data_IF_514660131421
#
_entry.id   IF_514660131421
#
_cell.length_a   1.000
_cell.length_b   1.000
_cell.length_c   1.000
_cell.angle_alpha   90.00
_cell.angle_beta   90.00
_cell.angle_gamma   90.00
#
_symmetry.space_group_name_H-M   'P 1'
#
loop_
_entity.id
_entity.type
_entity.pdbx_description
1 polymer ?
#
# COMPACT_ATOMS: atom_id res chain seq x y z
N UNK A 1 6.50 -21.30 1.33
CA UNK A 1 5.99 -20.04 2.16
C UNK A 1 7.92 -19.24 2.67
N UNK A 2 8.10 -18.85 1.79
CA UNK A 2 9.16 -17.55 2.13
C UNK A 2 9.20 -16.59 3.44
N UNK A 3 9.44 -17.14 4.36
CA UNK A 3 9.52 -16.33 6.14
C UNK A 3 10.79 -16.01 5.54
N UNK A 4 10.71 -14.36 5.42
CA UNK A 4 11.98 -13.63 5.84
C UNK A 4 12.39 -12.23 4.69
N UNK A 5 10.83 -11.76 3.81
CA UNK A 5 11.37 -10.94 3.05
C UNK A 5 10.58 -9.55 3.32
N UNK A 6 9.64 -9.77 4.76
CA UNK A 6 8.64 -8.74 4.86
C UNK A 6 8.80 -8.22 6.37
N UNK A 7 9.72 -9.08 6.59
CA UNK A 7 10.24 -8.41 8.15
C UNK A 7 11.40 -7.93 8.38
N UNK A 8 12.33 -7.96 7.61
CA UNK A 8 13.21 -6.81 7.59
C UNK A 8 13.05 -5.53 6.30
N UNK A 9 11.89 -5.66 5.98
CA UNK A 9 11.29 -3.98 5.13
C UNK A 9 10.60 -3.26 6.34
N UNK A 10 9.54 -4.14 6.95
CA UNK A 10 9.27 -2.96 8.13
C UNK A 10 10.06 -2.82 9.37
N UNK A 11 11.05 -3.52 9.39
CA UNK A 11 12.15 -3.40 10.23
C UNK A 11 12.83 -1.87 9.83
N UNK A 12 13.12 -1.82 8.14
CA UNK A 12 13.87 -1.23 7.57
C UNK A 12 13.01 0.31 7.37
N UNK A 13 11.82 -0.04 7.15
CA UNK A 13 10.64 1.41 6.86
C UNK A 13 10.13 1.49 7.44
N UNK A 14 9.66 0.83 8.43
CA UNK A 14 8.69 0.39 9.53
C UNK A 14 7.20 0.45 8.68
N UNK A 15 6.96 0.48 8.06
CA UNK A 15 5.77 0.02 7.00
C UNK A 15 6.07 -0.41 5.23
N UNK A 16 4.93 -0.88 4.66
CA UNK A 16 5.07 -1.52 3.68
C UNK A 16 5.09 -0.62 2.42
N UNK A 17 6.16 -0.17 1.99
CA UNK A 17 6.40 1.06 0.76
C UNK A 17 5.28 0.98 -0.65
N UNK A 18 4.73 -0.84 -1.05
CA UNK A 18 4.33 -0.95 -1.98
C UNK A 18 2.49 -0.52 -2.36
N UNK A 19 2.37 -0.48 -0.84
CA UNK A 19 1.04 0.20 -0.05
C UNK A 19 0.32 1.63 -0.27
N UNK A 20 1.51 2.14 -0.41
CA UNK A 20 1.50 3.77 0.06
C UNK A 20 0.38 4.66 -1.38
N UNK A 21 0.64 4.07 -2.56
CA UNK A 21 -0.54 4.59 -3.44
C UNK A 21 -1.87 4.19 -3.39
N UNK A 22 -1.97 2.51 -3.02
CA UNK A 22 -3.77 2.27 -2.27
C UNK A 22 -3.57 2.91 -1.39
N UNK A 23 -3.23 3.03 -0.02
CA UNK A 23 -3.42 4.07 1.38
C UNK A 23 -3.43 5.71 1.03
N UNK A 24 -3.11 5.94 -0.38
CA UNK A 24 -3.14 7.42 -0.34
C UNK A 24 -1.77 8.55 0.05
N UNK A 25 -0.85 7.31 0.36
CA UNK A 25 0.43 8.06 1.46
C UNK A 25 1.34 8.48 0.10
N UNK A 26 2.52 10.09 0.97
CA UNK A 26 3.61 9.79 0.19
C UNK A 26 4.74 8.98 0.82
N UNK A 27 5.24 8.74 -0.60
CA UNK A 27 6.28 8.08 -0.19
C UNK A 27 7.67 8.83 0.16
N UNK A 28 8.72 8.41 1.11
CA UNK A 28 9.93 8.92 1.34
C UNK A 28 10.73 8.42 0.33
N UNK A 29 12.09 9.50 0.27
CA UNK A 29 13.27 9.10 -0.82
C UNK A 29 13.48 7.33 -0.62
N UNK A 30 13.81 6.73 0.40
CA UNK A 30 14.48 5.42 0.51
C UNK A 30 13.17 4.21 0.41
N UNK A 31 11.91 4.81 0.89
CA UNK A 31 11.05 4.16 -0.03
C UNK A 31 10.80 3.87 -1.53
N UNK A 32 11.10 5.05 -2.20
CA UNK A 32 11.11 4.95 -3.77
C UNK A 32 12.27 3.83 -4.29
N UNK A 33 13.31 4.42 -3.62
CA UNK A 33 14.11 3.64 -4.03
C UNK A 33 14.74 2.10 -3.86
N UNK A 34 13.83 1.62 -3.07
CA UNK A 34 13.15 0.40 -2.21
C UNK A 34 12.19 -0.32 -3.41
N UNK A 35 11.14 0.04 -3.63
CA UNK A 35 10.22 -0.19 -4.70
C UNK A 35 11.30 -0.38 -5.95
N UNK A 36 11.98 1.06 -6.58
CA UNK A 36 12.90 0.66 -7.76
C UNK A 36 13.34 -0.42 -8.10
N UNK A 37 14.44 -1.11 -6.35
CA UNK A 37 15.39 -2.15 -6.37
C UNK A 37 14.75 -3.56 -6.36
N UNK A 38 13.03 -3.34 -6.30
CA UNK A 38 12.52 -4.27 -6.20
C UNK A 38 11.78 -4.65 -7.03
N UNK A 39 11.81 -3.80 -8.20
CA UNK A 39 11.17 -3.87 -9.96
C UNK A 39 9.54 -3.44 -9.27
N UNK A 40 8.97 -3.01 -8.16
CA UNK A 40 7.84 -2.75 -8.27
C UNK A 40 6.96 -3.73 -7.62
N UNK A 41 7.89 -4.61 -7.17
CA UNK A 41 7.18 -6.20 -6.50
C UNK A 41 5.66 -5.89 -5.37
N UNK A 42 4.71 -6.41 -6.14
CA UNK A 42 3.11 -5.98 -5.41
C UNK A 42 3.27 -4.60 -5.00
N UNK A 43 3.39 -3.78 -6.16
CA UNK A 43 2.90 -2.20 -6.00
C UNK A 43 1.50 -2.30 -7.13
N UNK A 44 0.38 -1.87 -6.74
CA UNK A 44 -0.68 -1.28 -7.58
C UNK A 44 -0.33 -0.85 -9.13
N UNK A 45 -1.04 -1.22 -10.00
CA UNK A 45 -0.81 -0.36 -10.65
C UNK A 45 -1.45 1.34 -10.49
N UNK A 46 -1.09 2.42 -11.01
CA UNK A 46 -1.78 3.69 -10.49
C UNK A 46 -2.61 3.71 -10.80
N UNK A 47 -3.45 3.33 -11.79
CA UNK A 47 -4.92 3.62 -11.85
C UNK A 47 -5.72 2.84 -11.09
N UNK A 48 -5.68 1.38 -11.20
CA UNK A 48 -6.00 0.31 -9.40
C UNK A 48 -5.93 1.10 -8.45
N UNK A 49 -4.38 1.55 -7.74
CA UNK A 49 -4.32 2.37 -6.97
C UNK A 49 -5.54 4.30 -6.96
N UNK A 50 -5.73 4.66 -8.18
CA UNK A 50 -6.72 5.69 -8.43
C UNK A 50 -8.01 5.47 -8.11
N UNK A 51 -8.29 4.32 -8.39
CA UNK A 51 -9.67 3.25 -8.52
C UNK A 51 -10.26 3.31 -7.29
N UNK A 52 -9.38 2.60 -6.38
CA UNK A 52 -9.46 2.39 -5.12
C UNK A 52 -9.68 4.04 -4.19
N UNK A 53 -8.46 4.69 -4.19
CA UNK A 53 -8.99 5.95 -3.55
C UNK A 53 -10.25 6.58 -3.90
N UNK A 54 -10.97 6.76 -5.37
CA UNK A 54 -12.08 7.30 -5.64
C UNK A 54 -13.21 6.44 -4.80
N UNK A 55 -13.03 4.84 -5.11
CA UNK A 55 -14.15 4.14 -4.07
C UNK A 55 -14.78 4.53 -2.79
N UNK A 56 -13.25 4.49 -2.20
CA UNK A 56 -13.47 5.21 -0.64
C UNK A 56 -13.77 6.36 -0.27
N UNK A 57 -13.61 7.33 -1.55
CA UNK A 57 -14.03 8.74 -1.54
C UNK A 57 -15.46 8.81 -1.59
N UNK A 58 -16.07 7.66 -2.62
CA UNK A 58 -17.53 7.73 -2.54
C UNK A 58 -18.48 6.85 -2.02
N UNK A 59 -18.02 6.69 -0.91
CA UNK A 59 -18.56 5.55 0.10
C UNK A 59 -19.53 4.31 -1.09
N UNK A 60 -18.49 4.21 -1.68
CA UNK A 60 -18.81 2.68 -2.29
C UNK A 60 -18.06 1.45 -2.14
N UNK A 61 -16.78 1.47 -1.26
CA UNK A 61 -16.24 0.75 -0.73
C UNK A 61 -16.00 0.96 0.82
N UNK A 62 -16.43 0.25 1.81
CA UNK A 62 -16.83 0.43 3.29
C UNK A 62 -15.12 -0.12 3.61
N UNK A 63 -14.46 0.58 4.18
CA UNK A 63 -12.92 -0.61 4.86
C UNK A 63 -13.31 -1.39 6.15
N UNK A 64 -13.12 -2.89 6.53
CA UNK A 64 -13.44 -3.50 7.73
C UNK A 64 -13.55 -2.80 9.22
N UNK A 65 -14.87 -3.11 9.30
CA UNK A 65 -14.84 -1.38 10.43
C UNK A 65 -15.89 -0.52 10.59
N UNK A 66 -15.78 -0.25 9.84
CA UNK A 66 -17.13 1.08 9.52
C UNK A 66 -17.90 0.65 9.30
N UNK A 67 -18.35 -0.07 9.10
CA UNK A 67 -20.07 -0.81 8.54
C UNK A 67 -20.96 -0.69 10.01
N UNK A 68 -21.72 0.19 9.98
CA UNK A 68 -22.86 0.67 10.96
C UNK A 68 -23.45 -0.79 11.34
N UNK A 69 -23.21 -1.72 10.70
CA UNK A 69 -23.75 -3.17 11.44
C UNK A 69 -22.77 -4.15 12.46
N UNK A 70 -21.56 -3.38 12.64
CA UNK A 70 -19.90 -4.04 13.48
C UNK A 70 -20.01 -3.33 14.63
#
# INVERSE_FOLDING_TARGET
>A
MRIGIQKPIIDRLSRYPYLNAILGRQSAAEEEAWIEETGHFNEAEREVARRIAEAVRQRRWTPLGEDPAS
#
